data_IF_766603377104
#
_entry.id   IF_766603377104
#
_cell.length_a   1.000
_cell.length_b   1.000
_cell.length_c   1.000
_cell.angle_alpha   90.00
_cell.angle_beta   90.00
_cell.angle_gamma   90.00
#
_symmetry.space_group_name_H-M   'P 1'
#
loop_
_entity.id
_entity.type
_entity.pdbx_description
1 polymer ?
#
# COMPACT_ATOMS: atom_id res chain seq x y z
N UNK A 1 -16.82 -19.03 4.03
CA UNK A 1 -17.59 -17.67 3.96
C UNK A 1 -17.71 -16.59 2.96
N UNK A 2 -19.08 -16.12 2.52
CA UNK A 2 -19.44 -15.60 1.29
C UNK A 2 -18.71 -13.85 1.28
N UNK A 3 -17.59 -13.69 0.79
CA UNK A 3 -17.42 -11.87 0.84
C UNK A 3 -17.31 -11.04 -0.32
N UNK A 4 -17.78 -9.82 -0.38
CA UNK A 4 -17.55 -8.91 -1.09
C UNK A 4 -16.63 -8.47 -0.76
N UNK A 5 -15.94 -7.89 -1.29
CA UNK A 5 -14.30 -7.03 -1.66
C UNK A 5 -14.65 -5.78 -2.44
N UNK A 6 -14.10 -4.33 -1.96
CA UNK A 6 -14.19 -3.56 -2.68
C UNK A 6 -13.20 -2.17 -2.91
N UNK A 7 -11.91 -2.39 -3.50
CA UNK A 7 -11.10 -1.43 -3.48
C UNK A 7 -10.81 -1.29 -5.21
N UNK A 8 -10.19 0.08 -5.47
CA UNK A 8 -9.51 0.35 -6.39
C UNK A 8 -8.95 2.27 -6.53
N UNK A 9 -8.50 2.24 -7.95
CA UNK A 9 -7.81 3.19 -8.37
C UNK A 9 -6.33 3.12 -8.16
N UNK A 10 -5.37 2.68 -7.10
CA UNK A 10 -4.14 2.41 -6.76
C UNK A 10 -3.52 0.95 -6.58
N UNK A 11 -2.48 0.90 -6.50
CA UNK A 11 -1.90 -0.75 -5.92
C UNK A 11 -1.94 -0.76 -4.38
N UNK A 12 -2.21 0.97 -3.71
CA UNK A 12 -2.13 0.71 -2.40
C UNK A 12 -3.59 0.40 -1.88
N UNK A 13 -4.16 0.43 -2.51
CA UNK A 13 -5.56 -0.18 -2.15
C UNK A 13 -5.82 -1.99 -2.73
N UNK A 14 -5.50 -1.89 -4.11
CA UNK A 14 -5.90 -3.47 -4.34
C UNK A 14 -4.76 -4.44 -3.48
N UNK A 15 -3.43 -4.11 -3.41
CA UNK A 15 -2.90 -4.75 -2.65
C UNK A 15 -2.90 -5.82 -1.49
N UNK A 16 -3.70 -4.47 -0.61
CA UNK A 16 -4.12 -4.87 1.17
C UNK A 16 -5.56 -5.88 0.74
N UNK A 17 -6.81 -5.60 -0.30
CA UNK A 17 -7.57 -6.21 -0.14
C UNK A 17 -7.14 -7.80 -1.01
N UNK A 18 -6.21 -7.67 -1.89
CA UNK A 18 -5.44 -9.19 -2.30
C UNK A 18 -5.00 -9.62 -1.01
N UNK A 19 -4.21 -9.49 0.07
CA UNK A 19 -3.44 -9.66 0.88
C UNK A 19 -4.79 -10.18 2.29
N UNK A 20 -5.65 -9.62 2.13
CA UNK A 20 -6.92 -9.91 3.05
C UNK A 20 -7.71 -11.57 2.66
N UNK A 21 -7.76 -11.15 0.85
CA UNK A 21 -8.50 -12.59 0.65
C UNK A 21 -7.61 -13.51 0.52
N UNK A 22 -6.14 -13.48 0.63
CA UNK A 22 -5.17 -14.55 0.44
C UNK A 22 -5.27 -15.22 1.67
N UNK A 23 -5.30 -14.40 3.03
CA UNK A 23 -5.37 -15.02 4.14
C UNK A 23 -6.55 -15.65 4.35
N UNK A 24 -7.59 -15.14 4.53
CA UNK A 24 -8.99 -15.61 4.34
C UNK A 24 -8.92 -17.23 3.28
N UNK A 25 -8.35 -17.20 2.12
CA UNK A 25 -8.51 -18.17 1.45
C UNK A 25 -7.97 -19.90 2.20
N UNK A 26 -6.59 -19.14 2.45
CA UNK A 26 -5.59 -19.62 3.79
C UNK A 26 -6.19 -20.64 4.68
N UNK A 27 -7.58 -19.89 5.57
CA UNK A 27 -7.56 -19.99 6.67
C UNK A 27 -9.02 -20.77 6.59
N UNK A 28 -10.03 -20.51 5.23
CA UNK A 28 -11.01 -20.97 5.12
C UNK A 28 -11.03 -20.60 3.27
N UNK A 29 -10.71 -22.18 2.84
CA UNK A 29 -10.32 -22.49 1.99
C UNK A 29 -11.85 -22.36 0.55
N UNK A 30 -12.97 -23.26 1.33
CA UNK A 30 -14.13 -23.17 0.75
C UNK A 30 -14.95 -21.69 0.61
N UNK A 31 -14.11 -20.59 0.86
CA UNK A 31 -14.69 -18.99 0.95
C UNK A 31 -15.07 -18.56 -0.11
N UNK A 32 -15.62 -18.04 -0.64
CA UNK A 32 -16.57 -17.32 -1.83
C UNK A 32 -16.13 -16.04 -2.14
N UNK A 33 -15.80 -15.68 -3.24
CA UNK A 33 -15.32 -14.28 -3.05
C UNK A 33 -16.06 -13.55 -4.43
N UNK A 34 -16.65 -12.11 -3.98
CA UNK A 34 -16.73 -11.53 -5.15
C UNK A 34 -16.12 -9.70 -4.89
N UNK A 35 -15.47 -9.72 -6.20
CA UNK A 35 -15.33 -8.36 -5.83
C UNK A 35 -15.58 -7.28 -6.96
N UNK A 36 -15.70 -6.00 -6.31
CA UNK A 36 -16.33 -5.13 -7.37
C UNK A 36 -15.52 -4.09 -6.98
N UNK A 37 -15.21 -3.30 -8.12
CA UNK A 37 -14.21 -2.56 -8.91
C UNK A 37 -14.66 -1.63 -9.87
N UNK A 38 -13.64 -0.62 -10.41
CA UNK A 38 -14.13 -0.18 -11.29
C UNK A 38 -13.84 -0.24 -12.79
N UNK A 39 -14.70 -0.33 -13.60
CA UNK A 39 -14.78 -0.40 -15.25
C UNK A 39 -13.00 -0.29 -15.90
N UNK A 40 -12.30 0.73 -15.30
CA UNK A 40 -11.47 1.65 -16.02
C UNK A 40 -9.63 1.76 -15.80
N UNK A 41 -10.03 1.20 -14.21
CA UNK A 41 -8.71 1.36 -13.29
C UNK A 41 -8.06 -0.27 -13.45
N UNK A 42 -6.79 -0.11 -12.66
CA UNK A 42 -5.75 -1.12 -12.90
C UNK A 42 -6.50 -2.64 -12.06
N UNK A 43 -7.44 -2.67 -11.17
CA UNK A 43 -7.90 -3.59 -10.07
C UNK A 43 -8.64 -4.42 -11.52
N UNK A 44 -9.29 -4.16 -12.12
CA UNK A 44 -9.91 -4.86 -13.33
C UNK A 44 -9.04 -5.97 -14.17
N UNK A 45 -7.88 -5.44 -14.27
CA UNK A 45 -6.61 -6.51 -15.03
C UNK A 45 -6.05 -7.71 -13.68
N UNK A 46 -5.99 -6.37 -12.91
CA UNK A 46 -5.14 -7.46 -11.25
C UNK A 46 -6.35 -8.28 -10.92
N UNK A 47 -6.81 -7.92 -10.50
CA UNK A 47 -7.81 -8.96 -9.63
C UNK A 47 -8.43 -10.02 -10.25
N UNK A 48 -8.89 -10.26 -11.95
CA UNK A 48 -9.32 -11.36 -12.39
C UNK A 48 -8.12 -12.33 -12.02
N UNK A 49 -6.46 -11.83 -12.70
CA UNK A 49 -5.14 -12.54 -12.83
C UNK A 49 -5.00 -13.48 -11.45
N UNK A 50 -5.74 -12.80 -10.53
CA UNK A 50 -5.22 -13.67 -9.28
C UNK A 50 -6.80 -14.42 -8.88
N UNK A 51 -7.55 -14.61 -10.02
CA UNK A 51 -8.51 -16.04 -9.87
C UNK A 51 -9.45 -15.51 -9.36
N UNK A 52 -9.93 -14.03 -8.73
CA UNK A 52 -11.10 -13.56 -8.24
C UNK A 52 -12.05 -13.28 -9.25
N UNK A 53 -13.29 -13.67 -8.66
CA UNK A 53 -14.80 -13.64 -9.45
C UNK A 53 -14.80 -11.12 -9.34
N UNK A 54 -14.67 -10.81 -10.60
CA UNK A 54 -14.93 -9.59 -10.81
C UNK A 54 -16.09 -8.95 -11.54
N UNK A 55 -16.56 -8.00 -10.91
CA UNK A 55 -17.57 -7.11 -11.28
C UNK A 55 -16.97 -5.35 -11.27
N UNK A 56 -17.09 -5.06 -12.98
CA UNK A 56 -16.68 -3.39 -12.58
C UNK A 56 -17.92 -2.54 -12.63
N UNK A 57 -17.81 -1.34 -12.25
CA UNK A 57 -18.95 -0.64 -11.87
C UNK A 57 -17.92 0.87 -12.61
N UNK A 58 -19.24 1.61 -13.39
CA UNK A 58 -18.54 2.67 -13.89
C UNK A 58 -18.64 3.96 -12.58
N UNK A 59 -17.38 4.73 -12.11
CA UNK A 59 -17.29 5.00 -11.14
C UNK A 59 -16.13 6.76 -11.34
N UNK A 60 -16.76 7.61 -10.92
CA UNK A 60 -15.45 8.87 -11.10
C UNK A 60 -15.31 9.43 -9.93
N UNK A 61 -14.44 10.13 -9.56
CA UNK A 61 -13.81 10.84 -8.04
C UNK A 61 -14.56 12.07 -7.71
N UNK A 62 -14.84 12.51 -7.24
CA UNK A 62 -15.50 13.80 -7.04
C UNK A 62 -14.12 14.73 -7.51
N UNK A 63 -14.45 16.15 -8.27
CA UNK A 63 -14.13 17.03 -8.81
C UNK A 63 -14.26 18.39 -8.81
N UNK A 64 -13.54 19.29 -8.65
CA UNK A 64 -13.98 20.79 -8.32
C UNK A 64 -14.52 21.40 -9.76
N UNK A 65 -15.36 20.08 -11.01
CA UNK A 65 -16.14 20.45 -12.40
C UNK A 65 -17.45 20.38 -11.64
N UNK A 66 -18.40 21.22 -11.52
CA UNK A 66 -19.60 20.83 -10.94
C UNK A 66 -20.73 20.14 -11.64
N UNK A 67 -20.65 20.17 -13.41
CA UNK A 67 -20.89 18.84 -14.26
C UNK A 67 -20.66 17.73 -14.08
N UNK A 68 -19.29 17.36 -14.16
CA UNK A 68 -18.87 16.02 -13.86
C UNK A 68 -19.41 15.58 -12.28
N UNK A 69 -19.13 16.24 -11.30
CA UNK A 69 -19.53 15.91 -10.20
C UNK A 69 -21.02 15.41 -10.19
N UNK A 70 -22.56 16.38 -10.54
CA UNK A 70 -23.35 15.77 -11.15
C UNK A 70 -23.61 14.61 -11.83
N UNK A 71 -22.79 14.15 -12.54
CA UNK A 71 -22.56 13.17 -12.84
C UNK A 71 -22.24 11.58 -12.31
N UNK A 72 -20.80 12.17 -11.31
CA UNK A 72 -20.82 11.06 -10.23
C UNK A 72 -21.60 11.22 -9.38
N UNK A 73 -22.68 11.99 -8.85
CA UNK A 73 -23.69 11.96 -7.63
C UNK A 73 -24.80 11.03 -8.49
N UNK A 74 -25.04 11.19 -9.33
CA UNK A 74 -25.92 10.22 -10.43
C UNK A 74 -25.38 8.64 -10.33
N UNK A 75 -24.29 8.74 -10.76
CA UNK A 75 -23.29 7.35 -10.53
C UNK A 75 -23.67 6.71 -9.40
N UNK A 76 -23.81 7.10 -8.35
CA UNK A 76 -23.30 7.09 -7.42
C UNK A 76 -24.41 6.43 -6.62
N UNK A 77 -26.02 7.15 -7.02
CA UNK A 77 -27.41 6.18 -6.51
C UNK A 77 -27.28 5.55 -7.67
N UNK A 78 -27.27 5.03 -8.93
CA UNK A 78 -27.38 4.08 -9.61
C UNK A 78 -26.42 3.03 -8.84
N UNK A 79 -25.43 2.91 -8.89
CA UNK A 79 -24.37 2.06 -7.97
C UNK A 79 -24.81 1.58 -7.34
N UNK A 80 -25.12 1.97 -6.00
CA UNK A 80 -25.91 1.53 -4.87
C UNK A 80 -27.11 0.55 -5.29
N UNK A 81 -28.00 1.19 -6.05
CA UNK A 81 -29.40 0.10 -6.85
C UNK A 81 -28.40 -1.07 -7.26
N UNK A 82 -27.65 -1.13 -8.17
CA UNK A 82 -26.73 -2.04 -9.21
C UNK A 82 -26.42 -2.97 -7.69
N UNK A 83 -25.51 -2.55 -6.55
CA UNK A 83 -24.97 -3.29 -5.65
C UNK A 83 -25.68 -4.09 -4.59
N UNK A 84 -26.70 -3.17 -4.53
CA UNK A 84 -27.90 -3.91 -3.48
C UNK A 84 -28.47 -5.42 -4.29
N UNK A 85 -28.60 -5.11 -6.02
CA UNK A 85 -29.12 -6.59 -6.38
C UNK A 85 -27.78 -7.58 -6.28
N UNK A 86 -26.77 -6.91 -6.72
CA UNK A 86 -25.66 -7.94 -6.64
C UNK A 86 -25.29 -8.94 -5.49
N UNK A 87 -25.90 -8.17 -4.30
CA UNK A 87 -25.87 -8.58 -2.68
C UNK A 87 -26.90 -9.09 -2.68
N UNK A 88 -28.31 -8.49 -2.87
CA UNK A 88 -29.04 -9.88 -3.02
C UNK A 88 -28.78 -11.35 -3.87
N UNK A 89 -28.71 -11.56 -4.83
CA UNK A 89 -27.81 -12.87 -5.67
C UNK A 89 -26.62 -13.22 -4.92
N UNK A 90 -25.31 -13.23 -4.59
CA UNK A 90 -24.35 -12.95 -4.07
C UNK A 90 -24.54 -13.58 -2.41
N UNK A 91 -25.11 -13.02 -1.46
CA UNK A 91 -25.54 -13.37 -0.28
C UNK A 91 -24.14 -13.41 0.49
N UNK A 92 -23.72 -12.16 0.54
CA UNK A 92 -22.52 -12.19 1.46
C UNK A 92 -22.41 -12.29 2.96
N UNK A 93 -21.87 -12.87 3.48
CA UNK A 93 -21.75 -12.73 5.09
C UNK A 93 -21.25 -11.37 5.68
N UNK A 94 -20.18 -10.61 4.80
CA UNK A 94 -19.30 -9.35 5.22
C UNK A 94 -19.30 -8.73 3.62
N UNK A 95 -19.30 -7.55 3.85
CA UNK A 95 -18.56 -6.95 2.26
C UNK A 95 -17.18 -5.82 3.27
N UNK A 96 -16.19 -6.01 2.64
CA UNK A 96 -14.96 -5.40 2.90
C UNK A 96 -14.47 -3.87 1.80
N UNK A 97 -14.67 -2.67 2.80
CA UNK A 97 -14.06 -1.99 1.55
C UNK A 97 -12.32 -1.19 2.05
N UNK A 98 -11.83 -1.21 1.00
CA UNK A 98 -10.15 -1.43 1.44
C UNK A 98 -9.71 0.05 0.95
N UNK A 99 -10.64 1.10 0.53
CA UNK A 99 -10.03 2.66 0.19
C UNK A 99 -10.42 2.36 -1.83
N UNK A 100 -10.58 3.56 -1.87
CA UNK A 100 -10.83 4.34 -3.16
C UNK A 100 -12.39 4.79 -3.30
N UNK A 101 -12.60 5.63 -4.41
CA UNK A 101 -14.03 6.35 -4.43
C UNK A 101 -15.15 4.99 -4.84
N UNK A 102 -14.57 3.98 -5.30
CA UNK A 102 -15.87 2.69 -5.73
C UNK A 102 -16.12 2.02 -4.47
N UNK A 103 -15.49 2.03 -3.23
CA UNK A 103 -16.13 1.76 -1.99
C UNK A 103 -17.01 1.88 -1.24
N UNK A 104 -17.37 3.52 -1.85
CA UNK A 104 -18.28 4.00 -1.10
C UNK A 104 -19.71 3.84 -1.85
N UNK A 105 -20.42 3.45 -2.85
CA UNK A 105 -21.24 2.85 -3.33
C UNK A 105 -21.77 1.69 -2.20
N UNK A 106 -20.77 0.91 -2.27
CA UNK A 106 -20.76 -0.20 -1.98
C UNK A 106 -20.98 -0.80 -0.66
N UNK A 107 -19.93 -0.34 0.22
CA UNK A 107 -20.65 -0.31 1.49
C UNK A 107 -22.05 0.01 1.80
N UNK A 108 -22.17 1.89 1.27
CA UNK A 108 -23.80 2.36 0.99
C UNK A 108 -24.99 1.28 1.15
N UNK A 109 -24.53 0.44 -0.15
CA UNK A 109 -25.80 -0.96 -0.42
C UNK A 109 -25.78 -1.66 0.63
N UNK A 110 -24.39 -2.29 1.04
CA UNK A 110 -24.39 -3.17 2.38
C UNK A 110 -25.16 -2.85 3.09
N UNK A 111 -24.80 -1.76 3.99
CA UNK A 111 -25.02 -1.26 4.98
C UNK A 111 -26.94 -1.17 4.93
N UNK A 112 -27.21 -0.69 3.88
CA UNK A 112 -28.77 -0.26 3.70
C UNK A 112 -29.64 -1.54 3.65
N UNK A 113 -28.80 -3.10 3.23
CA UNK A 113 -29.34 -4.26 3.51
C UNK A 113 -29.30 -4.63 4.82
N UNK A 114 -28.23 -4.54 5.65
CA UNK A 114 -28.50 -4.96 7.16
C UNK A 114 -27.23 -5.78 7.03
N UNK A 115 -26.38 -6.12 5.90
CA UNK A 115 -25.11 -6.66 6.29
C UNK A 115 -23.62 -6.04 6.58
N UNK A 116 -22.99 -7.18 7.54
CA UNK A 116 -21.80 -6.35 7.88
C UNK A 116 -21.10 -5.88 7.31
N UNK A 117 -20.01 -4.82 7.66
CA UNK A 117 -19.22 -3.62 6.97
C UNK A 117 -18.03 -3.65 7.90
N UNK A 118 -17.15 -4.10 6.60
CA UNK A 118 -15.45 -3.86 7.28
C UNK A 118 -14.99 -2.84 6.61
N UNK A 119 -14.15 -1.91 6.65
CA UNK A 119 -13.56 -0.63 6.19
C UNK A 119 -12.00 -0.85 6.85
N UNK A 120 -10.81 -0.42 5.74
CA UNK A 120 -9.90 -0.45 6.46
C UNK A 120 -8.74 0.55 5.68
N UNK A 121 -8.13 1.37 6.32
CA UNK A 121 -7.23 2.36 5.92
C UNK A 121 -5.87 2.55 5.94
N UNK A 122 -5.15 3.00 4.61
CA UNK A 122 -3.83 2.33 4.63
C UNK A 122 -2.44 3.39 5.26
N UNK A 123 -3.42 4.80 4.71
CA UNK A 123 -2.41 6.40 5.24
C UNK A 123 -2.85 6.94 6.68
N UNK A 124 -1.42 7.43 7.15
CA UNK A 124 -1.71 8.19 8.51
C UNK A 124 -3.00 9.48 8.23
N UNK A 125 -3.51 9.81 7.38
CA UNK A 125 -4.27 10.74 6.83
C UNK A 125 -5.37 9.58 6.14
N UNK A 126 -6.81 9.79 6.54
CA UNK A 126 -7.79 9.12 5.78
C UNK A 126 -8.01 9.89 4.17
N UNK A 127 -8.03 8.81 3.54
CA UNK A 127 -8.66 9.51 2.42
C UNK A 127 -10.47 9.74 2.43
N UNK A 128 -10.89 10.76 1.29
CA UNK A 128 -12.22 11.33 1.85
C UNK A 128 -13.39 9.99 2.16
N UNK A 129 -13.42 9.05 0.86
CA UNK A 129 -14.08 8.05 0.60
C UNK A 129 -14.12 7.20 2.11
N UNK A 130 -13.03 7.09 3.02
CA UNK A 130 -12.93 6.29 4.17
C UNK A 130 -13.21 6.83 5.17
N UNK A 131 -13.70 8.32 5.63
CA UNK A 131 -13.86 9.40 6.17
C UNK A 131 -15.78 9.50 6.13
N UNK A 132 -16.01 9.48 4.80
CA UNK A 132 -17.16 9.34 5.15
C UNK A 132 -17.82 7.67 5.23
N UNK A 133 -17.28 7.13 4.81
CA UNK A 133 -17.47 5.42 5.12
C UNK A 133 -17.89 4.93 6.57
N UNK A 134 -16.25 6.09 7.18
CA UNK A 134 -16.42 5.20 8.83
C UNK A 134 -17.80 5.42 9.72
N UNK A 135 -18.18 6.91 9.18
CA UNK A 135 -20.01 6.80 10.34
C UNK A 135 -20.54 5.44 9.78
N UNK A 136 -20.89 5.11 8.52
CA UNK A 136 -21.28 4.03 8.18
C UNK A 136 -20.70 2.67 8.42
N UNK A 137 -19.53 2.20 8.38
CA UNK A 137 -19.49 1.00 8.65
C UNK A 137 -19.30 0.26 10.10
N UNK A 138 -19.46 -0.69 10.41
CA UNK A 138 -19.65 -1.80 11.77
C UNK A 138 -18.18 -1.70 12.23
N UNK A 139 -17.33 -2.02 11.97
CA UNK A 139 -15.48 -1.92 12.33
C UNK A 139 -14.92 -1.01 11.06
N UNK A 140 -13.89 -0.56 11.86
CA UNK A 140 -12.72 0.38 10.74
C UNK A 140 -11.13 -0.61 11.32
N UNK A 141 -10.21 -0.96 9.97
CA UNK A 141 -9.39 -1.09 10.42
C UNK A 141 -8.01 -0.07 9.92
N UNK A 142 -7.36 0.38 10.57
CA UNK A 142 -6.19 1.42 10.46
C UNK A 142 -4.79 0.64 10.42
N UNK A 143 -3.73 1.58 9.25
CA UNK A 143 -2.50 0.63 8.92
C UNK A 143 -1.66 1.72 10.28
N UNK A 144 -1.94 2.80 10.69
CA UNK A 144 -1.13 4.29 10.97
C UNK A 144 -2.41 4.26 12.64
N UNK A 145 -1.63 4.43 13.63
CA UNK A 145 -2.21 4.57 15.29
C UNK A 145 -3.18 6.19 14.78
N UNK A 146 -2.35 6.91 14.59
CA UNK A 146 -2.61 8.59 13.83
C UNK A 146 -3.74 8.34 13.43
N UNK A 147 -4.25 7.25 12.76
CA UNK A 147 -5.47 7.35 11.75
C UNK A 147 -6.92 7.11 12.30
N UNK A 148 -6.76 7.28 14.03
CA UNK A 148 -7.90 6.75 14.58
C UNK A 148 -8.42 7.53 15.27
N UNK A 149 -7.69 8.93 15.16
CA UNK A 149 -8.29 10.24 15.69
C UNK A 149 -9.84 10.87 14.76
N UNK A 150 -9.56 10.26 13.38
CA UNK A 150 -10.10 10.68 12.27
C UNK A 150 -11.22 9.96 11.92
N UNK A 151 -11.48 8.87 13.25
CA UNK A 151 -12.90 7.83 12.78
C UNK A 151 -13.57 7.60 14.83
N UNK A 152 -14.64 6.88 14.70
CA UNK A 152 -15.08 6.59 16.14
C UNK A 152 -14.26 5.25 16.79
N UNK A 153 -13.57 5.91 18.01
CA UNK A 153 -12.65 5.01 18.57
C UNK A 153 -13.67 3.61 18.52
N UNK A 154 -14.85 3.62 19.12
CA UNK A 154 -15.66 2.18 19.47
C UNK A 154 -15.12 1.58 18.45
N UNK A 155 -15.29 1.70 17.26
CA UNK A 155 -15.65 0.57 15.88
C UNK A 155 -14.06 0.97 15.38
N UNK A 156 -13.02 1.67 15.83
CA UNK A 156 -11.81 1.52 15.57
C UNK A 156 -10.76 0.95 15.55
N UNK A 157 -9.73 0.18 15.18
CA UNK A 157 -8.78 -1.34 15.35
C UNK A 157 -7.60 -0.74 14.65
N UNK A 158 -6.59 -0.94 15.37
CA UNK A 158 -5.42 -0.32 15.04
C UNK A 158 -4.98 -2.46 14.34
N UNK A 159 -5.11 -2.60 13.15
CA UNK A 159 -4.37 -3.61 12.25
C UNK A 159 -3.21 -3.47 11.67
N UNK A 160 -2.69 -2.59 11.65
CA UNK A 160 -1.86 -2.65 10.70
C UNK A 160 -2.03 -3.14 8.81
N UNK A 161 -0.93 -2.72 8.26
CA UNK A 161 -1.42 -3.04 6.85
C UNK A 161 -1.15 -4.29 6.35
N UNK A 162 -2.25 -4.94 5.58
CA UNK A 162 -1.87 -6.91 5.87
C UNK A 162 -0.72 -7.12 4.67
N UNK A 163 -0.32 -5.80 3.85
CA UNK A 163 0.97 -6.29 2.93
C UNK A 163 2.12 -6.84 4.15
N UNK A 164 2.25 -5.82 5.09
CA UNK A 164 3.38 -6.05 5.89
C UNK A 164 3.55 -7.70 6.49
N UNK A 165 2.50 -8.73 6.41
CA UNK A 165 2.50 -9.68 6.80
C UNK A 165 2.65 -10.71 5.94
N UNK A 166 2.43 -10.53 4.76
CA UNK A 166 2.64 -10.78 3.28
C UNK A 166 4.20 -11.03 3.54
N UNK A 167 4.82 -9.34 3.25
CA UNK A 167 6.14 -9.30 3.54
C UNK A 167 7.07 -10.22 4.14
N UNK A 168 6.71 -10.50 5.18
CA UNK A 168 7.20 -11.27 6.38
C UNK A 168 7.42 -12.67 6.01
N UNK A 169 6.19 -13.01 4.75
CA UNK A 169 5.95 -14.87 4.74
C UNK A 169 6.94 -14.77 3.50
N UNK A 170 7.15 -13.69 2.74
CA UNK A 170 7.54 -13.95 1.07
C UNK A 170 9.35 -14.47 1.61
N UNK A 171 8.79 -15.90 0.80
CA UNK A 171 10.45 -16.29 0.70
C UNK A 171 11.94 -15.37 0.01
N UNK A 172 12.68 -14.70 0.62
CA UNK A 172 13.85 -14.17 0.27
C UNK A 172 14.41 -14.68 -1.09
N UNK A 173 15.03 -13.21 -1.48
CA UNK A 173 15.00 -13.43 -3.17
C UNK A 173 16.34 -12.78 -2.67
N UNK A 174 17.45 -13.51 -3.12
CA UNK A 174 18.79 -12.72 -2.95
C UNK A 174 19.22 -12.04 -4.16
N UNK A 175 20.08 -11.01 -3.93
CA UNK A 175 20.39 -9.65 -4.63
C UNK A 175 20.80 -10.26 -5.77
N UNK A 176 22.49 -11.16 -5.63
CA UNK A 176 23.33 -11.69 -6.47
C UNK A 176 22.16 -11.96 -8.04
N UNK A 177 20.96 -12.74 -7.85
CA UNK A 177 20.42 -12.53 -8.53
C UNK A 177 19.92 -11.09 -9.49
N UNK A 178 20.34 -10.02 -9.11
CA UNK A 178 20.40 -8.66 -10.31
C UNK A 178 21.66 -7.96 -10.08
N UNK A 179 22.65 -9.28 -10.17
CA UNK A 179 24.38 -8.98 -10.50
C UNK A 179 24.74 -8.39 -8.99
N UNK A 180 24.44 -7.97 -8.18
CA UNK A 180 24.91 -6.86 -6.89
C UNK A 180 25.98 -7.96 -6.39
N UNK A 181 26.99 -8.14 -5.74
CA UNK A 181 28.13 -9.18 -4.75
C UNK A 181 27.32 -9.65 -4.05
N UNK A 182 28.19 -10.57 -3.58
CA UNK A 182 27.06 -11.17 -1.69
C UNK A 182 27.78 -10.22 -0.86
N UNK A 183 29.64 -10.12 -0.81
CA UNK A 183 29.91 -8.92 -0.21
C UNK A 183 29.38 -7.60 0.20
N UNK A 184 28.88 -7.06 -1.17
CA UNK A 184 28.74 -5.89 -1.21
C UNK A 184 27.36 -5.44 -0.30
N UNK A 185 27.54 -3.90 0.17
CA UNK A 185 26.35 -3.19 1.12
C UNK A 185 25.17 -2.76 -0.25
N UNK A 186 24.19 -3.47 -0.08
CA UNK A 186 22.63 -3.57 -0.72
C UNK A 186 21.54 -2.58 -0.40
N UNK A 187 22.00 -1.22 -1.43
CA UNK A 187 20.67 -0.21 -1.20
C UNK A 187 19.44 -0.38 -2.59
N UNK A 188 18.71 -1.03 -1.99
CA UNK A 188 17.39 -0.67 -3.17
C UNK A 188 16.49 0.57 -3.23
N UNK A 189 16.49 0.74 -4.33
CA UNK A 189 16.08 2.28 -4.86
C UNK A 189 14.42 2.25 -5.31
N UNK A 190 13.06 2.46 -4.84
CA UNK A 190 11.96 2.41 -5.61
C UNK A 190 11.18 3.17 -5.51
N UNK A 191 10.96 4.31 -6.33
CA UNK A 191 10.29 5.20 -6.50
C UNK A 191 8.53 5.59 -7.03
N UNK A 192 8.18 4.09 -6.56
CA UNK A 192 6.97 3.23 -6.77
C UNK A 192 6.63 2.90 -8.06
N UNK A 193 5.35 1.86 -7.80
CA UNK A 193 5.00 0.85 -8.91
C UNK A 193 4.89 1.13 -10.47
N UNK A 194 4.49 2.53 -10.88
CA UNK A 194 4.29 2.98 -11.98
C UNK A 194 5.34 4.39 -12.14
N UNK A 195 6.69 4.05 -11.52
CA UNK A 195 7.29 5.47 -11.68
C UNK A 195 7.23 6.48 -10.94
N UNK A 196 8.18 7.80 -11.20
CA UNK A 196 7.41 8.77 -11.00
C UNK A 196 8.75 9.92 -11.86
N UNK A 197 7.94 10.33 -12.46
CA UNK A 197 9.31 11.06 -13.41
C UNK A 197 9.69 12.17 -12.71
N UNK A 198 8.76 13.04 -11.75
CA UNK A 198 8.94 13.99 -10.95
C UNK A 198 10.49 13.80 -10.57
N UNK A 199 11.07 12.79 -10.14
CA UNK A 199 12.21 12.59 -9.28
C UNK A 199 13.01 11.51 -10.10
N UNK A 200 12.92 11.38 -11.12
CA UNK A 200 14.03 10.63 -12.20
C UNK A 200 14.96 11.80 -12.72
N UNK A 201 15.08 12.97 -13.08
CA UNK A 201 16.15 13.73 -13.17
C UNK A 201 17.54 13.78 -12.27
N UNK A 202 16.44 14.24 -10.84
CA UNK A 202 17.28 14.01 -9.92
C UNK A 202 18.10 11.71 -9.39
N UNK A 203 17.29 11.58 -9.66
CA UNK A 203 17.97 9.82 -9.34
C UNK A 203 18.82 9.84 -10.48
N UNK A 204 18.34 10.15 -12.05
CA UNK A 204 19.72 9.86 -12.87
C UNK A 204 20.64 10.61 -12.20
N UNK A 205 20.42 11.91 -11.85
CA UNK A 205 21.90 12.58 -11.08
C UNK A 205 22.75 11.98 -10.36
N UNK A 206 21.70 11.17 -9.50
CA UNK A 206 22.78 10.54 -8.24
C UNK A 206 23.02 9.16 -8.43
N UNK A 207 22.51 8.34 -10.10
CA UNK A 207 23.32 7.22 -10.33
C UNK A 207 24.39 7.58 -11.04
N UNK A 208 24.68 8.95 -11.30
CA UNK A 208 25.88 9.19 -12.15
C UNK A 208 27.31 9.72 -11.74
N UNK A 209 26.71 9.82 -10.27
CA UNK A 209 27.49 10.30 -8.58
C UNK A 209 28.32 9.15 -8.11
N UNK A 210 27.82 7.29 -8.63
CA UNK A 210 28.09 6.56 -8.08
C UNK A 210 29.24 6.04 -8.60
N UNK A 211 30.33 5.79 -8.05
CA UNK A 211 31.37 5.64 -8.76
C UNK A 211 32.22 3.98 -7.89
N UNK A 212 33.23 4.52 -7.21
CA UNK A 212 34.19 3.50 -5.76
C UNK A 212 33.90 3.61 -5.11
N UNK A 213 31.93 3.62 -4.34
CA UNK A 213 31.65 3.67 -3.39
C UNK A 213 31.91 1.61 -2.60
N UNK A 214 31.36 1.83 -1.33
CA UNK A 214 31.26 0.65 -0.38
C UNK A 214 29.87 0.26 -0.90
N UNK A 215 29.10 0.58 -1.18
CA UNK A 215 27.89 0.01 -1.69
C UNK A 215 27.22 -0.43 -3.32
N UNK A 216 26.38 -1.12 -3.63
CA UNK A 216 25.99 -0.94 -4.49
C UNK A 216 24.35 -0.77 -4.92
N UNK A 217 23.63 -0.27 -5.94
CA UNK A 217 22.51 0.38 -5.86
C UNK A 217 21.65 -0.74 -6.86
N UNK A 218 20.90 -0.57 -6.65
CA UNK A 218 19.30 -1.77 -7.66
C UNK A 218 18.09 -0.58 -7.59
N UNK A 219 18.00 0.31 -9.05
CA UNK A 219 17.47 0.91 -8.74
C UNK A 219 16.44 0.73 -9.75
N UNK A 220 14.68 0.19 -9.15
CA UNK A 220 13.79 -0.03 -10.16
C UNK A 220 12.94 1.07 -10.27
N UNK A 221 13.68 1.17 -12.13
CA UNK A 221 13.19 2.91 -12.67
C UNK A 221 11.16 2.94 -12.94
N UNK A 222 10.61 1.58 -12.90
CA UNK A 222 9.62 1.93 -13.60
C UNK A 222 9.34 1.15 -15.20
N UNK A 223 8.25 0.84 -15.29
CA UNK A 223 8.45 0.55 -17.08
C UNK A 223 8.49 1.66 -17.86
N UNK A 224 7.93 2.91 -17.95
CA UNK A 224 7.77 3.63 -18.31
C UNK A 224 9.10 4.69 -18.56
N UNK A 225 10.22 4.14 -17.65
CA UNK A 225 11.25 5.36 -17.38
C UNK A 225 12.30 4.60 -17.66
N UNK A 226 12.20 3.03 -18.00
CA UNK A 226 13.31 2.06 -18.14
C UNK A 226 14.23 2.31 -18.94
N UNK A 227 13.49 2.55 -20.56
CA UNK A 227 14.35 2.96 -22.12
C UNK A 227 15.18 3.76 -21.55
N UNK A 228 14.83 5.23 -20.99
CA UNK A 228 15.71 6.38 -20.76
C UNK A 228 17.00 6.15 -20.20
N UNK A 229 16.35 5.46 -18.83
CA UNK A 229 18.04 5.37 -17.90
C UNK A 229 19.06 4.52 -18.19
N UNK A 230 18.60 2.90 -19.32
CA UNK A 230 19.17 2.11 -20.05
C UNK A 230 20.24 2.87 -21.14
N UNK A 231 19.75 3.55 -21.61
CA UNK A 231 20.67 5.00 -22.34
C UNK A 231 22.28 5.05 -21.61
N UNK A 232 21.95 5.68 -20.43
CA UNK A 232 23.35 5.97 -19.63
C UNK A 232 24.25 5.37 -19.31
N UNK A 233 25.71 5.31 -19.49
CA UNK A 233 26.38 4.87 -18.84
C UNK A 233 27.07 4.69 -17.31
N UNK A 234 26.56 3.60 -16.39
CA UNK A 234 26.66 3.81 -15.14
C UNK A 234 27.69 2.81 -14.19
N UNK A 235 28.58 2.77 -13.47
CA UNK A 235 29.42 2.59 -13.14
C UNK A 235 29.03 0.88 -12.56
N UNK A 236 30.02 0.13 -12.35
CA UNK A 236 29.66 -1.08 -11.94
C UNK A 236 28.92 -1.49 -10.52
N UNK A 237 28.48 -0.34 -9.85
CA UNK A 237 27.93 -0.33 -8.75
C UNK A 237 26.62 0.18 -8.86
N UNK A 238 26.35 0.26 -9.68
CA UNK A 238 24.45 0.43 -10.34
C UNK A 238 24.26 -0.43 -10.96
N UNK A 239 23.16 -1.23 -10.64
CA UNK A 239 21.81 -1.91 -11.63
C UNK A 239 20.52 -1.32 -11.77
N UNK A 240 20.29 -2.09 -12.94
CA UNK A 240 18.62 -0.84 -13.17
C UNK A 240 17.71 -1.99 -13.12
N UNK A 241 16.40 -2.01 -13.13
CA UNK A 241 15.78 -3.10 -13.79
C UNK A 241 14.24 -1.85 -13.58
N UNK A 242 13.50 -2.47 -14.67
CA UNK A 242 11.78 -1.97 -15.19
C UNK A 242 11.21 -2.31 -13.77
N UNK A 243 11.36 -3.15 -13.32
CA UNK A 243 9.89 -3.95 -12.19
C UNK A 243 10.96 -5.09 -11.73
N UNK A 244 10.12 -5.34 -10.50
CA UNK A 244 10.10 -6.54 -9.86
C UNK A 244 8.95 -7.50 -9.23
N UNK A 245 8.94 -8.53 -9.63
CA UNK A 245 7.36 -8.84 -9.42
C UNK A 245 7.51 -8.94 -7.60
N UNK A 246 8.12 -9.83 -6.69
CA UNK A 246 8.22 -10.01 -5.87
C UNK A 246 9.11 -8.85 -5.06
N UNK A 247 9.10 -7.82 -4.63
CA UNK A 247 9.63 -6.63 -4.22
C UNK A 247 9.84 -6.89 -3.02
N UNK A 248 8.93 -7.02 -2.11
CA UNK A 248 9.05 -7.56 -0.79
C UNK A 248 10.57 -8.77 -0.16
N UNK A 249 9.96 -9.65 -1.06
CA UNK A 249 11.28 -10.71 -0.92
C UNK A 249 12.34 -10.08 -1.25
N UNK A 250 12.81 -9.39 -1.99
CA UNK A 250 14.10 -8.97 -2.61
C UNK A 250 14.38 -7.88 -1.68
N UNK A 251 13.46 -6.83 -0.94
CA UNK A 251 13.91 -5.90 0.18
C UNK A 251 13.99 -6.76 1.15
N UNK A 252 13.94 -8.12 1.71
CA UNK A 252 15.00 -8.77 2.56
C UNK A 252 16.43 -8.97 3.02
N UNK A 253 16.85 -8.89 1.34
CA UNK A 253 18.23 -8.99 1.31
C UNK A 253 19.07 -7.21 1.51
N UNK A 254 17.98 -6.54 1.25
CA UNK A 254 18.51 -4.52 1.17
C UNK A 254 19.22 -4.49 2.85
N UNK A 255 19.99 -3.98 2.44
CA UNK A 255 20.54 -3.16 3.69
C UNK A 255 20.72 -1.97 3.94
N UNK A 256 20.01 -1.23 3.19
CA UNK A 256 18.97 0.06 2.99
C UNK A 256 17.62 0.27 1.95
N UNK A 257 16.89 0.96 2.16
CA UNK A 257 15.49 0.95 0.77
C UNK A 257 15.35 2.12 0.76
N UNK A 258 15.41 2.92 -0.01
CA UNK A 258 14.92 4.34 -0.76
C UNK A 258 14.11 3.89 -1.47
N UNK A 259 12.39 4.93 -1.28
CA UNK A 259 11.65 4.64 -1.61
C UNK A 259 10.51 6.05 -1.64
N UNK A 260 9.55 5.73 -1.97
CA UNK A 260 7.98 6.51 -2.06
C UNK A 260 7.57 6.64 -0.62
N UNK A 261 6.86 7.30 -0.37
CA UNK A 261 6.12 6.94 1.09
C UNK A 261 4.86 6.27 1.00
N UNK A 262 4.76 5.50 0.00
CA UNK A 262 3.17 4.84 0.13
C UNK A 262 3.18 4.19 1.63
N UNK A 263 1.86 3.88 1.58
CA UNK A 263 1.43 2.93 2.90
C UNK A 263 1.94 1.55 2.69
N UNK A 264 1.64 0.61 1.83
CA UNK A 264 2.24 -0.41 0.95
C UNK A 264 3.76 -0.34 1.71
N UNK A 265 4.28 0.40 0.91
CA UNK A 265 6.05 -0.08 1.11
C UNK A 265 6.29 0.65 2.45
N UNK A 266 5.60 1.13 3.17
CA UNK A 266 5.82 1.82 4.69
C UNK A 266 5.70 0.65 5.17
N UNK A 267 4.47 0.01 5.53
CA UNK A 267 4.21 -0.77 5.66
C UNK A 267 5.22 -2.60 5.69
N UNK A 268 5.47 -2.40 4.23
CA UNK A 268 6.18 -3.33 4.42
C UNK A 268 7.96 -3.35 5.17
N UNK A 269 8.40 -1.94 4.85
CA UNK A 269 9.93 -1.40 5.11
C UNK A 269 9.54 -2.09 6.62
N UNK A 270 8.86 -1.50 7.88
CA UNK A 270 8.46 -1.73 8.88
C UNK A 270 8.43 -3.21 9.29
N UNK A 271 7.68 -3.79 8.81
CA UNK A 271 7.49 -5.42 9.12
C UNK A 271 9.05 -6.14 8.55
N UNK A 272 9.08 -6.01 7.80
CA UNK A 272 10.79 -6.04 7.55
C UNK A 272 12.05 -5.87 8.36
N UNK A 273 11.49 -4.72 9.17
CA UNK A 273 12.66 -3.85 10.04
C UNK A 273 13.44 -3.42 9.23
N UNK A 274 13.49 -2.81 8.23
CA UNK A 274 14.59 -2.50 6.92
C UNK A 274 14.92 -0.98 6.85
N UNK A 275 16.39 -0.36 6.97
CA UNK A 275 17.18 0.51 7.43
C UNK A 275 15.85 1.92 5.80
N UNK A 276 15.47 2.88 6.46
CA UNK A 276 15.16 3.74 4.82
C UNK A 276 14.76 5.13 4.72
N UNK A 277 15.13 5.23 3.88
CA UNK A 277 15.53 6.76 3.11
C UNK A 277 13.58 7.32 2.31
N UNK A 278 13.12 8.11 2.91
CA UNK A 278 11.29 8.18 2.70
C UNK A 278 11.19 9.52 1.67
N UNK A 279 10.95 9.04 0.58
CA UNK A 279 11.15 10.59 -0.31
C UNK A 279 9.45 10.48 -0.83
N UNK A 280 8.55 11.24 0.09
CA UNK A 280 7.35 11.39 -0.43
C UNK A 280 7.10 12.09 -1.34
N UNK A 281 5.99 11.31 -2.55
CA UNK A 281 5.37 12.31 -3.27
C UNK A 281 4.66 13.29 -2.72
N UNK A 282 5.05 14.68 -3.08
CA UNK A 282 3.89 15.74 -3.33
C UNK A 282 2.63 15.67 -4.21
N UNK A 283 2.68 14.97 -4.81
CA UNK A 283 1.41 15.22 -5.96
C UNK A 283 0.11 14.17 -5.86
N UNK A 284 0.28 14.06 -4.15
CA UNK A 284 -0.72 12.74 -4.27
C UNK A 284 -1.91 13.37 -3.23
N UNK A 285 -3.35 13.02 -3.39
CA UNK A 285 -4.25 13.37 -2.67
C UNK A 285 -4.16 13.62 -1.26
N UNK A 286 -4.10 14.82 -0.40
CA UNK A 286 -4.57 15.61 0.40
C UNK A 286 -2.52 15.31 1.11
N UNK A 287 -1.68 15.35 0.38
CA UNK A 287 -0.25 15.11 0.68
C UNK A 287 0.10 13.90 1.57
N UNK A 288 -0.34 13.02 1.96
CA UNK A 288 -0.95 11.57 2.63
C UNK A 288 0.63 11.18 2.78
N UNK A 289 1.36 11.02 1.65
CA UNK A 289 3.07 10.71 1.81
C UNK A 289 3.94 11.11 2.34
N UNK A 290 3.36 12.84 2.53
CA UNK A 290 4.30 12.88 3.60
C UNK A 290 4.09 12.75 4.41
N UNK A 291 3.05 13.27 5.11
CA UNK A 291 2.26 12.86 6.51
C UNK A 291 2.16 10.97 7.01
N UNK A 292 2.72 10.18 6.05
CA UNK A 292 3.05 8.64 6.15
C UNK A 292 4.42 8.32 6.23
N UNK A 293 5.20 9.19 5.89
CA UNK A 293 6.82 9.62 6.14
C UNK A 293 6.81 10.32 7.43
N UNK A 294 6.30 11.31 8.01
CA UNK A 294 6.78 12.20 8.91
C UNK A 294 6.85 11.56 10.29
N UNK A 295 5.60 10.13 10.39
CA UNK A 295 5.24 9.58 11.23
C UNK A 295 6.27 8.61 11.52
N UNK A 296 7.07 8.13 10.32
CA UNK A 296 8.24 7.01 11.13
C UNK A 296 9.35 8.10 11.28
N UNK A 297 9.74 9.35 10.69
CA UNK A 297 10.99 10.02 10.92
C UNK A 297 10.44 10.50 12.43
N UNK A 298 9.34 10.89 12.96
CA UNK A 298 9.45 11.47 14.22
C UNK A 298 9.41 10.10 15.38
N UNK A 299 9.40 8.83 14.57
CA UNK A 299 9.68 7.71 15.62
C UNK A 299 11.37 7.32 15.58
N UNK A 300 11.78 8.13 14.97
CA UNK A 300 13.16 8.04 14.20
C UNK A 300 13.71 6.62 13.72
N UNK A 301 12.60 6.29 12.66
CA UNK A 301 12.07 4.73 12.28
C UNK A 301 12.70 5.00 10.46
N UNK A 302 12.77 6.27 10.39
CA UNK A 302 13.55 6.20 8.79
C UNK A 302 13.53 7.99 8.99
N UNK A 303 14.75 7.76 7.21
CA UNK A 303 15.17 9.23 7.42
C UNK A 303 14.11 9.80 5.94
N UNK A 304 13.66 10.92 6.50
CA UNK A 304 12.51 11.56 5.48
C UNK A 304 13.42 12.75 4.64
N UNK A 305 13.58 12.87 3.13
CA UNK A 305 13.64 14.10 2.45
C UNK A 305 12.79 14.57 1.61
N UNK A 306 12.12 15.48 1.64
CA UNK A 306 11.05 16.27 0.67
C UNK A 306 11.80 15.98 -0.43
N UNK A 307 10.78 16.40 -1.39
CA UNK A 307 11.18 16.11 -2.79
C UNK A 307 12.03 17.79 -3.38
N UNK A 308 11.60 18.74 -3.02
CA UNK A 308 11.76 19.86 -3.24
C UNK A 308 13.26 20.20 -2.82
N UNK A 309 13.87 19.46 -1.64
CA UNK A 309 15.66 19.33 -0.98
C UNK A 309 16.00 18.45 -1.60
N UNK A 310 15.51 17.55 -2.30
CA UNK A 310 16.57 16.56 -2.52
C UNK A 310 17.31 16.32 -4.35
N UNK A 311 18.69 16.04 -3.79
CA UNK A 311 19.66 16.58 -4.63
C UNK A 311 20.75 15.43 -4.63
N UNK A 312 21.59 14.49 -5.44
CA UNK A 312 22.13 13.92 -5.47
C UNK A 312 23.27 13.87 -4.19
N UNK A 313 24.13 14.97 -3.91
CA UNK A 313 24.36 15.19 -2.71
C UNK A 313 23.82 14.73 -1.74
N UNK A 314 22.58 15.14 -0.63
CA UNK A 314 22.01 14.99 -0.17
C UNK A 314 22.03 13.33 0.04
N UNK A 315 21.07 13.26 -0.73
CA UNK A 315 21.36 11.47 -0.84
C UNK A 315 22.38 11.06 -0.83
N UNK A 316 23.11 10.85 -1.13
CA UNK A 316 24.52 10.15 -1.30
C UNK A 316 25.04 10.37 0.34
N UNK A 317 24.93 11.80 0.97
CA UNK A 317 25.24 11.80 2.38
C UNK A 317 24.32 10.97 3.15
N UNK A 318 23.03 10.81 3.31
CA UNK A 318 22.54 9.98 4.21
C UNK A 318 22.20 8.40 3.96
N UNK A 319 22.56 8.31 2.78
CA UNK A 319 22.69 6.94 2.67
C UNK A 319 24.16 6.60 3.12
N UNK A 320 25.98 7.24 2.92
CA UNK A 320 26.79 6.91 3.73
C UNK A 320 26.34 6.95 4.96
N UNK A 321 25.85 7.72 6.28
CA UNK A 321 25.67 8.39 7.25
C UNK A 321 24.91 6.80 7.71
N UNK A 322 23.94 6.68 6.81
CA UNK A 322 22.54 5.28 7.47
C UNK A 322 24.06 4.17 7.39
N UNK A 323 24.65 3.93 6.62
CA UNK A 323 25.45 2.84 5.93
C UNK A 323 26.73 2.29 7.37
N UNK A 324 27.03 3.73 7.86
CA UNK A 324 28.27 3.24 8.46
C UNK A 324 28.06 3.71 9.94
N UNK A 325 27.23 4.41 10.11
CA UNK A 325 26.53 4.94 11.73
C UNK A 325 25.78 3.66 12.28
N UNK A 326 26.70 2.57 12.88
CA UNK A 326 26.37 1.41 13.84
C UNK A 326 24.90 1.82 14.53
N UNK A 327 25.09 3.18 15.08
CA UNK A 327 24.22 3.29 16.79
C UNK A 327 22.93 3.83 15.86
N UNK A 328 22.65 4.67 15.03
CA UNK A 328 21.55 4.74 14.13
C UNK A 328 20.95 3.76 13.28
N UNK A 329 21.94 3.13 13.46
CA UNK A 329 20.59 1.49 12.04
C UNK A 329 20.15 0.48 13.28
N UNK A 330 21.02 0.34 14.30
CA UNK A 330 20.48 -0.25 15.45
C UNK A 330 19.08 0.49 16.65
N UNK A 331 19.01 1.97 16.52
CA UNK A 331 17.99 2.46 16.83
C UNK A 331 16.60 2.78 15.76
N UNK A 332 17.39 3.02 14.82
CA UNK A 332 16.07 2.90 13.42
C UNK A 332 15.50 1.64 13.41
N UNK A 333 16.06 0.14 13.07
CA UNK A 333 15.40 -1.01 13.63
C UNK A 333 14.68 -1.21 14.80
N UNK A 334 15.18 -1.23 16.17
CA UNK A 334 14.47 -0.91 17.13
C UNK A 334 12.85 0.01 17.50
N UNK A 335 12.84 0.88 16.76
CA UNK A 335 12.09 1.75 16.43
C UNK A 335 10.78 1.31 15.84
N UNK A 336 11.32 0.96 14.27
CA UNK A 336 10.35 0.02 13.15
C UNK A 336 10.00 -1.48 14.12
N UNK A 337 10.59 -1.84 14.75
CA UNK A 337 10.26 -2.86 15.46
C UNK A 337 8.79 -2.48 16.48
N UNK A 338 9.05 -1.72 17.01
CA UNK A 338 7.49 -0.83 18.05
C UNK A 338 6.49 -0.66 17.54
N UNK A 339 6.94 0.12 15.86
CA UNK A 339 5.62 0.25 15.09
C UNK A 339 4.96 -1.03 13.88
N UNK A 340 5.77 -1.79 14.18
CA UNK A 340 5.62 -3.51 13.03
C UNK A 340 3.85 -3.79 14.10
N UNK A 341 3.10 -4.58 13.14
CA UNK A 341 2.35 -5.30 13.63
C UNK A 341 1.76 -6.51 12.41
N UNK A 342 2.75 -7.48 12.47
CA UNK A 342 3.43 -8.50 11.81
C UNK A 342 2.04 -9.61 11.78
N UNK A 343 1.10 -9.45 12.49
CA UNK A 343 -0.15 -10.34 12.02
C UNK A 343 -1.08 -9.77 11.53
N UNK A 344 -1.08 -8.66 10.68
CA UNK A 344 -2.45 -7.49 10.15
C UNK A 344 -3.38 -8.56 9.68
N UNK A 345 -3.06 -9.29 8.65
CA UNK A 345 -4.16 -10.21 8.40
C UNK A 345 -4.19 -10.99 8.99
N UNK A 346 -4.01 -11.59 9.46
CA UNK A 346 -4.40 -12.79 10.12
C UNK A 346 -5.14 -12.00 11.38
N UNK A 347 -5.35 -10.96 12.49
CA UNK A 347 -5.97 -10.06 12.78
C UNK A 347 -7.15 -9.28 12.41
N UNK A 348 -6.91 -8.91 11.17
CA UNK A 348 -8.27 -8.59 10.13
C UNK A 348 -8.78 -9.59 9.83
N UNK A 349 -8.50 -11.17 9.82
CA UNK A 349 -9.77 -12.36 9.67
C UNK A 349 -10.15 -12.59 10.83
N UNK A 350 -9.38 -12.69 11.66
CA UNK A 350 -9.99 -13.35 13.29
C UNK A 350 -11.15 -11.61 13.72
N UNK A 351 -11.12 -10.71 13.35
CA UNK A 351 -11.76 -9.52 13.28
C UNK A 351 -13.02 -9.70 12.60
N UNK A 352 -12.89 -10.30 11.30
CA UNK A 352 -13.87 -10.25 10.33
C UNK A 352 -15.21 -11.42 10.69
N UNK A 353 -14.30 -12.79 11.18
CA UNK A 353 -14.81 -13.73 12.09
C UNK A 353 -16.01 -13.83 13.09
N UNK A 354 -15.70 -12.96 13.98
CA UNK A 354 -15.77 -12.49 15.12
C UNK A 354 -17.34 -11.46 14.97
N UNK A 355 -16.84 -10.97 13.67
CA UNK A 355 -18.07 -9.98 13.29
C UNK A 355 -19.61 -10.84 12.59
N UNK A 356 -18.86 -12.15 11.89
CA UNK A 356 -20.02 -12.69 11.42
C UNK A 356 -20.82 -13.54 12.40
N UNK A 357 -19.51 -13.86 13.67
CA UNK A 357 -20.45 -15.06 14.62
C UNK A 357 -21.31 -14.48 15.11
N UNK A 358 -20.68 -13.02 16.21
CA UNK A 358 -22.24 -12.43 16.76
C UNK A 358 -23.23 -12.28 15.64
N UNK A 359 -23.60 -11.79 14.68
CA UNK A 359 -24.44 -11.70 13.77
C UNK A 359 -25.57 -12.31 13.97
N UNK A 360 -24.95 -13.81 13.56
CA UNK A 360 -25.85 -15.40 13.70
C UNK A 360 -26.37 -15.89 14.92
N UNK A 361 -25.35 -15.32 15.80
CA UNK A 361 -26.17 -15.28 17.44
C UNK A 361 -26.99 -14.41 17.40
N UNK A 362 -27.88 -13.46 17.05
CA UNK A 362 -28.65 -12.28 17.10
C UNK A 362 -29.97 -12.90 15.84
N UNK A 363 -29.89 -13.16 15.53
CA UNK A 363 -30.75 -13.80 14.69
C UNK A 363 -31.68 -15.27 14.91
#
# INVERSE_FOLDING_TARGET
MRVIVTAGGTGGHIYPALAIIDKIKLKEPDSEFLYIGTTNRMEKDIVPAHGIKYIGIEMYGITKNIAKDIKAVFLINKNIKKCKNIMKEFKPDIVLGIGGYVTYPVIKAAKSLGIKTFIHEQNSIPGKSNRALGRLADKIGVSFKESIRYFDESKTIFTGNPCGEQAIDAKKISKTKYGIKESSKFVLMVQGSLGSSSVNEKMLEFLSTIDDEDYEVLYITGKSSYEEFSKNKFSKNVHIEPYIENLSALMKDADLIVSRAGATSISEIVSLKKLAILIPSPYVANNHQFFNALELANHRAAVMIEENTLSANILKREIKKILTDKEMQINMALNLGKMAKNDSSTFIYETIKDMISKWVKNE
#
